data_IF_540664683791
#
_entry.id   IF_540664683791
#
_cell.length_a   1.000
_cell.length_b   1.000
_cell.length_c   1.000
_cell.angle_alpha   90.00
_cell.angle_beta   90.00
_cell.angle_gamma   90.00
#
_symmetry.space_group_name_H-M   'P 1'
#
loop_
_entity.id
_entity.type
_entity.pdbx_description
1 polymer ?
#
# COMPACT_ATOMS: atom_id res chain seq x y z
N UNK A 1 -21.75 4.92 -7.03
CA UNK A 1 -22.69 4.47 -7.81
C UNK A 1 -24.40 4.39 -7.11
N UNK A 2 -25.04 4.82 -8.05
CA UNK A 2 -26.41 5.13 -7.17
C UNK A 2 -27.58 5.34 -8.30
N UNK A 3 -28.67 5.44 -8.01
CA UNK A 3 -29.63 5.42 -8.62
C UNK A 3 -30.49 7.06 -8.68
N UNK A 4 -30.69 8.09 -9.98
CA UNK A 4 -31.89 9.21 -9.17
C UNK A 4 -33.21 9.01 -9.38
N UNK A 5 -33.48 10.23 -8.97
CA UNK A 5 -35.31 9.74 -8.53
C UNK A 5 -35.90 9.62 -10.49
N UNK A 6 -35.18 9.21 -11.62
CA UNK A 6 -35.47 8.95 -12.60
C UNK A 6 -35.53 7.21 -13.26
N UNK A 7 -34.54 6.64 -11.91
CA UNK A 7 -33.90 5.52 -11.87
C UNK A 7 -32.95 5.26 -12.31
N UNK A 8 -32.12 6.57 -13.08
CA UNK A 8 -30.91 6.55 -14.13
C UNK A 8 -29.93 5.99 -13.22
N UNK A 9 -29.00 4.89 -14.16
CA UNK A 9 -27.74 4.62 -13.04
C UNK A 9 -26.55 5.28 -13.20
N UNK A 10 -26.10 5.92 -11.94
CA UNK A 10 -24.94 6.64 -11.94
C UNK A 10 -23.63 6.19 -11.32
N UNK A 11 -21.88 5.89 -11.93
CA UNK A 11 -21.47 5.44 -12.13
C UNK A 11 -20.24 6.37 -11.78
N UNK A 12 -19.52 6.62 -11.01
CA UNK A 12 -17.76 7.52 -10.64
C UNK A 12 -16.71 6.95 -9.84
N UNK A 13 -15.73 7.33 -10.56
CA UNK A 13 -14.36 7.07 -9.66
C UNK A 13 -14.16 7.27 -8.32
N UNK A 14 -15.14 8.40 -8.23
CA UNK A 14 -14.89 9.02 -6.50
C UNK A 14 -16.62 9.72 -6.57
N UNK A 15 -16.72 9.22 -4.98
CA UNK A 15 -18.09 9.92 -4.50
C UNK A 15 -18.67 11.12 -4.76
N UNK A 16 -17.90 12.27 -4.48
CA UNK A 16 -17.71 13.75 -5.30
C UNK A 16 -18.20 14.36 -6.40
N UNK A 17 -18.09 13.40 -7.24
CA UNK A 17 -18.76 13.23 -8.52
C UNK A 17 -20.12 12.82 -8.35
N UNK A 18 -20.94 12.20 -7.61
CA UNK A 18 -22.27 11.62 -7.36
C UNK A 18 -22.91 12.74 -6.37
N UNK A 19 -22.37 13.33 -5.59
CA UNK A 19 -23.57 13.51 -3.73
C UNK A 19 -24.43 14.92 -4.42
N UNK A 20 -23.94 15.64 -5.63
CA UNK A 20 -24.61 16.59 -6.27
C UNK A 20 -26.05 16.54 -6.59
N UNK A 21 -26.26 14.91 -7.41
CA UNK A 21 -27.09 14.54 -8.12
C UNK A 21 -28.20 13.51 -7.58
N UNK A 22 -27.43 12.67 -6.79
CA UNK A 22 -27.95 11.31 -6.03
C UNK A 22 -28.58 11.51 -4.47
N UNK A 23 -29.59 11.59 -4.19
CA UNK A 23 -30.13 11.13 -2.74
C UNK A 23 -29.54 9.95 -1.74
N UNK A 24 -28.83 9.34 -2.60
CA UNK A 24 -28.28 7.88 -2.32
C UNK A 24 -26.86 6.97 -2.75
N UNK A 25 -26.32 7.26 -2.65
CA UNK A 25 -24.96 6.97 -3.25
C UNK A 25 -24.68 5.64 -2.16
N UNK A 26 -23.94 4.41 -3.05
CA UNK A 26 -22.90 3.34 -2.29
C UNK A 26 -21.73 3.26 -3.26
N UNK A 27 -20.58 2.52 -2.43
CA UNK A 27 -19.60 1.89 -3.26
C UNK A 27 -20.11 0.80 -4.43
N UNK A 28 -19.37 0.92 -5.43
CA UNK A 28 -19.70 -0.48 -6.37
C UNK A 28 -18.80 -1.64 -5.40
N UNK A 29 -19.35 -3.03 -5.50
CA UNK A 29 -18.64 -3.51 -4.41
C UNK A 29 -17.21 -4.30 -5.17
N UNK A 30 -16.21 -4.82 -4.51
CA UNK A 30 -14.69 -4.78 -5.45
C UNK A 30 -15.29 -6.22 -5.47
N UNK A 31 -14.59 -6.86 -6.26
CA UNK A 31 -14.28 -8.29 -7.15
C UNK A 31 -15.54 -8.36 -7.77
N UNK A 32 -16.44 -7.41 -8.44
CA UNK A 32 -17.60 -7.58 -8.87
C UNK A 32 -18.07 -6.81 -10.13
N UNK A 33 -18.75 -7.21 -10.72
CA UNK A 33 -19.95 -6.44 -11.31
C UNK A 33 -21.06 -6.94 -12.31
N UNK A 34 -21.86 -5.53 -12.79
CA UNK A 34 -22.98 -5.24 -13.04
C UNK A 34 -23.24 -5.48 -14.68
N UNK A 35 -24.34 -6.76 -14.61
CA UNK A 35 -24.29 -6.55 -16.08
C UNK A 35 -25.99 -6.01 -16.42
N UNK A 36 -26.23 -5.23 -17.39
CA UNK A 36 -27.81 -4.71 -17.50
C UNK A 36 -28.42 -5.55 -17.77
N UNK A 37 -28.48 -6.71 -18.60
CA UNK A 37 -29.04 -8.30 -18.66
C UNK A 37 -29.45 -9.07 -17.53
N UNK A 38 -28.60 -8.63 -16.80
CA UNK A 38 -29.08 -9.66 -15.39
C UNK A 38 -29.61 -8.83 -14.30
N UNK A 39 -29.11 -7.35 -14.20
CA UNK A 39 -29.61 -6.47 -13.42
C UNK A 39 -29.23 -6.50 -11.87
N UNK A 40 -28.58 -7.47 -11.51
CA UNK A 40 -27.84 -7.85 -10.43
C UNK A 40 -26.30 -7.66 -10.34
N UNK A 41 -25.96 -7.19 -9.25
CA UNK A 41 -24.17 -7.52 -9.26
C UNK A 41 -23.70 -8.44 -8.22
N UNK A 42 -22.92 -8.60 -9.22
CA UNK A 42 -22.53 -10.68 -8.88
C UNK A 42 -20.89 -10.40 -8.25
N UNK A 43 -20.29 -11.29 -7.49
CA UNK A 43 -18.99 -11.23 -7.42
C UNK A 43 -18.49 -12.44 -8.40
N UNK A 44 -17.10 -12.34 -9.04
CA UNK A 44 -16.71 -13.00 -10.04
C UNK A 44 -15.11 -13.29 -9.34
N UNK A 45 -14.73 -12.63 -8.13
CA UNK A 45 -13.79 -12.76 -7.76
C UNK A 45 -14.03 -14.04 -6.18
N UNK A 46 -13.31 -15.17 -6.46
CA UNK A 46 -13.23 -16.39 -5.47
C UNK A 46 -12.11 -16.84 -5.51
N UNK A 47 -11.29 -17.53 -4.29
CA UNK A 47 -10.63 -18.38 -3.89
C UNK A 47 -10.77 -19.21 -3.24
N UNK A 48 -9.86 -20.86 -3.27
CA UNK A 48 -10.01 -21.42 -2.65
C UNK A 48 -9.36 -21.37 -0.72
N UNK A 49 -8.40 -20.35 -1.28
CA UNK A 49 -7.47 -19.42 0.48
C UNK A 49 -8.41 -18.74 0.47
N UNK A 50 -9.64 -18.08 0.60
CA UNK A 50 -10.39 -17.42 1.10
C UNK A 50 -11.34 -18.21 2.63
N UNK A 51 -10.83 -20.01 2.72
CA UNK A 51 -11.12 -20.77 3.63
C UNK A 51 -9.34 -21.23 4.02
N UNK A 52 -9.86 -20.85 5.31
CA UNK A 52 -8.18 -21.90 5.75
C UNK A 52 -8.05 -23.26 6.05
N UNK A 53 -9.49 -24.07 5.81
CA UNK A 53 -9.39 -25.60 5.61
C UNK A 53 -8.68 -25.94 4.51
N UNK A 54 -8.79 -25.14 3.46
CA UNK A 54 -8.09 -24.90 1.93
C UNK A 54 -6.60 -24.75 2.01
N UNK A 55 -5.95 -24.19 3.13
CA UNK A 55 -4.20 -23.89 3.22
C UNK A 55 -4.01 -24.55 4.84
N UNK A 56 -4.57 -24.87 5.36
CA UNK A 56 -4.41 -25.45 6.72
C UNK A 56 -2.87 -26.41 6.46
N UNK A 57 -2.80 -27.47 5.65
CA UNK A 57 -1.82 -28.32 5.28
C UNK A 57 -0.66 -27.78 4.41
N UNK A 58 -0.77 -26.88 3.47
CA UNK A 58 -0.55 -26.35 2.00
C UNK A 58 1.70 -26.47 2.85
N UNK A 59 2.14 -26.45 1.38
CA UNK A 59 3.86 -26.20 2.16
C UNK A 59 4.06 -25.30 1.45
N UNK A 60 5.22 -24.42 1.87
CA UNK A 60 5.80 -23.57 2.09
C UNK A 60 6.95 -23.49 1.12
N UNK A 61 7.14 -23.04 -0.19
CA UNK A 61 8.00 -22.89 -1.18
C UNK A 61 8.54 -21.29 -1.18
N UNK A 62 9.73 -20.98 -0.38
CA UNK A 62 10.22 -19.76 -0.29
C UNK A 62 10.83 -18.98 -2.03
N UNK A 63 11.49 -19.81 -2.60
CA UNK A 63 11.43 -19.39 -4.47
C UNK A 63 10.11 -19.43 -4.81
N UNK A 64 9.42 -19.99 -4.89
CA UNK A 64 8.31 -19.18 -5.54
C UNK A 64 7.69 -18.09 -4.77
N UNK A 65 7.45 -17.99 -3.58
CA UNK A 65 7.39 -17.05 -2.80
C UNK A 65 7.81 -15.71 -3.52
N UNK A 66 9.12 -15.63 -3.56
CA UNK A 66 10.06 -14.67 -4.04
C UNK A 66 9.82 -14.22 -5.39
N UNK A 67 9.80 -15.88 -6.33
CA UNK A 67 9.46 -15.64 -7.60
C UNK A 67 8.50 -14.80 -7.82
N UNK A 68 7.38 -15.23 -7.63
CA UNK A 68 5.71 -14.23 -7.70
C UNK A 68 5.90 -12.92 -7.21
N UNK A 69 6.93 -12.59 -6.16
CA UNK A 69 6.63 -11.22 -6.00
C UNK A 69 7.32 -10.47 -6.79
N UNK A 70 8.38 -11.14 -7.55
CA UNK A 70 9.29 -10.79 -8.63
C UNK A 70 8.73 -10.61 -10.04
N UNK A 71 8.11 -11.33 -9.97
CA UNK A 71 7.19 -11.68 -11.59
C UNK A 71 6.30 -10.20 -11.33
N UNK A 72 5.32 -9.97 -10.11
CA UNK A 72 4.69 -9.22 -9.58
C UNK A 72 5.13 -8.10 -9.87
N UNK A 73 6.31 -7.58 -9.07
CA UNK A 73 6.86 -5.98 -9.87
C UNK A 73 7.27 -6.48 -11.29
N UNK A 74 7.69 -7.01 -11.77
CA UNK A 74 8.12 -6.95 -13.51
C UNK A 74 6.98 -6.53 -14.31
N UNK A 75 5.67 -7.02 -14.16
CA UNK A 75 5.09 -6.91 -14.83
C UNK A 75 4.05 -5.37 -14.11
N UNK A 76 4.59 -5.02 -13.44
CA UNK A 76 4.06 -3.24 -13.13
C UNK A 76 5.16 -2.33 -13.54
N UNK A 77 5.98 -2.60 -13.98
CA UNK A 77 6.52 -1.73 -14.45
C UNK A 77 6.35 -1.59 -16.10
N UNK A 78 5.92 -2.33 -16.55
CA UNK A 78 5.04 -1.65 -18.21
C UNK A 78 4.53 -0.15 -18.13
N UNK A 79 5.34 0.38 -18.84
CA UNK A 79 5.03 2.00 -18.84
C UNK A 79 5.75 2.89 -19.89
N UNK A 80 4.85 3.84 -20.62
CA UNK A 80 5.47 4.56 -21.60
C UNK A 80 6.12 5.99 -21.14
N UNK A 81 5.79 6.06 -19.51
CA UNK A 81 6.11 7.80 -18.88
C UNK A 81 7.10 7.23 -17.82
N UNK A 82 7.93 7.78 -17.21
CA UNK A 82 8.49 8.17 -16.14
C UNK A 82 7.81 7.77 -14.53
N UNK A 83 8.45 6.91 -13.97
CA UNK A 83 7.99 6.29 -12.85
C UNK A 83 8.80 5.99 -11.89
N UNK A 84 8.41 6.20 -10.68
CA UNK A 84 9.71 6.08 -9.58
C UNK A 84 8.83 4.80 -8.17
N UNK A 85 9.35 5.14 -6.90
CA UNK A 85 9.09 3.99 -6.06
C UNK A 85 8.64 4.85 -4.91
N UNK A 86 7.76 4.45 -4.15
CA UNK A 86 7.47 5.08 -2.71
C UNK A 86 8.64 4.86 -1.63
N UNK A 87 9.41 4.93 -0.79
CA UNK A 87 10.31 4.62 0.18
C UNK A 87 10.16 5.15 1.39
N UNK A 88 9.74 4.38 1.72
CA UNK A 88 9.49 5.00 3.38
C UNK A 88 10.74 4.11 4.77
N UNK A 89 11.78 3.30 4.11
CA UNK A 89 12.56 2.42 5.19
C UNK A 89 12.23 1.39 5.75
N UNK A 90 10.64 1.03 5.75
CA UNK A 90 10.28 0.05 6.02
C UNK A 90 10.86 -0.70 4.89
N UNK A 91 10.61 -2.51 5.30
CA UNK A 91 10.59 -3.67 4.76
C UNK A 91 9.87 -3.59 3.49
N UNK A 92 8.43 -3.34 3.23
CA UNK A 92 7.78 -3.60 2.41
C UNK A 92 8.33 -2.63 1.07
N UNK A 93 7.54 -1.37 1.13
CA UNK A 93 8.70 -0.86 0.17
C UNK A 93 10.06 -0.51 0.00
N UNK A 94 10.95 -0.89 0.71
CA UNK A 94 12.77 -1.43 0.46
C UNK A 94 12.37 -2.64 -0.46
N UNK A 95 11.86 -3.80 -0.25
CA UNK A 95 11.48 -4.79 -1.16
C UNK A 95 11.18 -4.48 -2.47
N UNK A 96 10.32 -3.43 -2.82
CA UNK A 96 9.84 -3.23 -3.62
C UNK A 96 10.85 -2.33 -4.62
N UNK A 97 11.22 -1.81 -3.83
CA UNK A 97 12.56 -1.02 -4.63
C UNK A 97 13.72 -1.66 -5.08
N UNK A 98 13.91 -2.53 -4.05
CA UNK A 98 14.80 -3.43 -4.71
C UNK A 98 14.97 -3.83 -5.79
N UNK A 99 13.97 -5.05 -5.98
CA UNK A 99 13.31 -5.30 -7.38
C UNK A 99 13.06 -4.81 -8.26
N UNK A 100 12.35 -3.17 -7.94
CA UNK A 100 12.06 -2.40 -9.11
C UNK A 100 13.59 -2.38 -9.87
N UNK A 101 14.68 -1.83 -8.98
CA UNK A 101 16.23 -1.21 -8.95
C UNK A 101 16.74 -2.99 -10.10
N UNK A 102 16.64 -3.53 -9.35
CA UNK A 102 17.05 -5.10 -10.24
C UNK A 102 16.57 -5.30 -11.61
N UNK A 103 15.06 -4.93 -11.57
CA UNK A 103 14.54 -5.06 -13.06
C UNK A 103 14.51 -3.57 -13.86
N UNK A 104 14.52 -2.82 -13.51
CA UNK A 104 14.38 -1.33 -14.32
C UNK A 104 15.52 -0.96 -15.03
N UNK A 105 16.61 -1.72 -15.11
CA UNK A 105 17.62 -1.44 -16.05
C UNK A 105 17.33 -1.90 -17.40
N UNK A 106 16.76 -3.10 -17.67
CA UNK A 106 16.14 -3.31 -19.45
C UNK A 106 14.81 -3.30 -19.34
N UNK A 107 13.92 -3.02 -20.71
CA UNK A 107 13.00 -2.88 -20.79
C UNK A 107 11.69 -3.97 -20.37
N UNK A 108 10.74 -3.76 -19.92
CA UNK A 108 9.69 -5.15 -19.69
C UNK A 108 9.15 -5.42 -21.34
N UNK A 109 8.24 -4.32 -22.10
CA UNK A 109 7.87 -4.56 -22.85
C UNK A 109 8.34 -5.12 -24.16
N UNK A 110 9.69 -5.42 -23.99
CA UNK A 110 10.73 -6.00 -25.13
C UNK A 110 11.65 -7.27 -24.60
N UNK A 111 10.82 -8.13 -23.75
CA UNK A 111 11.47 -9.11 -22.72
C UNK A 111 12.68 -9.02 -22.48
N UNK A 112 13.36 -7.68 -21.92
CA UNK A 112 14.62 -6.99 -21.42
C UNK A 112 15.81 -6.98 -22.49
N UNK A 113 15.03 -7.06 -23.67
CA UNK A 113 16.57 -6.49 -24.57
C UNK A 113 16.70 -6.01 -24.79
N UNK A 114 16.07 -4.65 -24.19
CA UNK A 114 17.10 -3.28 -24.40
C UNK A 114 17.46 -2.80 -23.25
N UNK A 115 17.87 -1.31 -23.10
CA UNK A 115 18.23 -0.18 -21.89
C UNK A 115 16.68 0.09 -21.60
N UNK A 116 16.58 0.28 -20.51
CA UNK A 116 15.36 1.48 -20.18
C UNK A 116 15.88 2.53 -20.77
N UNK A 117 14.41 3.33 -21.44
CA UNK A 117 14.99 4.94 -21.34
C UNK A 117 15.19 6.37 -20.93
N UNK A 118 14.67 5.49 -19.59
CA UNK A 118 15.13 6.56 -18.29
C UNK A 118 15.55 5.55 -16.97
N UNK A 119 17.23 5.47 -17.21
CA UNK A 119 18.24 4.52 -16.50
C UNK A 119 18.25 4.82 -14.94
N UNK A 120 17.68 5.97 -14.51
CA UNK A 120 17.83 6.20 -12.95
C UNK A 120 16.76 5.93 -11.88
N UNK A 121 16.43 4.74 -11.78
CA UNK A 121 15.24 4.89 -10.59
C UNK A 121 15.14 5.79 -9.49
N UNK A 122 13.92 7.19 -9.43
CA UNK A 122 13.58 7.81 -8.44
C UNK A 122 13.17 7.33 -7.00
N UNK A 123 13.29 7.59 -6.06
CA UNK A 123 12.79 7.01 -4.86
C UNK A 123 12.25 8.29 -4.29
N UNK A 124 11.56 8.18 -3.74
CA UNK A 124 10.79 9.08 -2.66
C UNK A 124 10.27 8.50 -1.40
N UNK A 125 10.59 9.56 -0.40
CA UNK A 125 9.83 9.66 1.14
C UNK A 125 9.59 10.77 1.58
N UNK A 126 8.76 10.87 2.21
CA UNK A 126 8.04 11.88 3.40
C UNK A 126 8.30 11.51 4.57
N UNK A 127 8.47 12.81 4.84
CA UNK A 127 8.59 12.82 7.06
C UNK A 127 8.43 14.71 7.16
N UNK A 128 8.46 14.56 8.15
CA UNK A 128 9.03 15.87 8.75
C UNK A 128 10.64 15.70 9.42
N UNK A 129 11.32 16.95 9.23
CA UNK A 129 12.88 16.99 8.74
C UNK A 129 12.73 16.20 10.41
N UNK A 130 14.29 15.17 9.91
CA UNK A 130 14.65 14.45 10.72
C UNK A 130 14.08 13.48 11.56
N UNK A 131 12.88 12.90 10.77
CA UNK A 131 12.07 11.73 11.35
C UNK A 131 13.03 10.84 10.94
N UNK A 132 12.92 9.54 11.58
CA UNK A 132 13.08 7.80 11.42
C UNK A 132 13.10 7.37 9.93
N UNK A 133 11.70 7.48 9.55
CA UNK A 133 11.68 7.11 8.38
C UNK A 133 12.12 7.70 6.95
N UNK A 134 12.87 8.95 6.98
CA UNK A 134 13.46 9.18 6.46
C UNK A 134 15.19 9.18 5.98
N UNK A 135 15.75 8.36 7.52
CA UNK A 135 17.07 8.16 7.45
C UNK A 135 17.02 7.15 7.05
N UNK A 136 16.14 6.22 7.45
CA UNK A 136 16.26 4.66 7.16
C UNK A 136 15.83 4.37 5.48
N UNK A 137 14.77 5.47 5.01
CA UNK A 137 14.54 5.80 3.49
C UNK A 137 15.74 5.90 2.65
N UNK A 138 17.03 6.48 3.54
CA UNK A 138 18.40 7.26 2.83
C UNK A 138 18.98 5.81 2.81
N UNK A 139 19.31 5.38 4.05
CA UNK A 139 20.21 3.87 4.17
C UNK A 139 19.07 2.99 3.05
N UNK A 140 18.48 2.94 2.85
CA UNK A 140 17.90 2.28 1.62
C UNK A 140 18.57 2.61 0.30
N UNK A 141 18.01 3.40 0.22
CA UNK A 141 18.05 4.53 -1.31
C UNK A 141 20.21 4.60 -1.65
N UNK A 142 21.07 4.57 -0.17
CA UNK A 142 22.07 4.55 -0.72
C UNK A 142 22.60 3.01 -1.07
N UNK A 143 22.03 2.14 -0.56
CA UNK A 143 21.92 0.75 -0.52
C UNK A 143 22.12 0.45 -1.80
N UNK A 144 20.78 0.86 -2.56
CA UNK A 144 20.00 0.93 -3.93
C UNK A 144 20.54 1.79 -5.17
N UNK A 145 21.47 2.18 -4.81
CA UNK A 145 21.71 3.69 -5.64
C UNK A 145 20.73 4.25 -6.36
N UNK A 146 19.56 4.43 -5.53
CA UNK A 146 18.66 5.57 -6.55
C UNK A 146 18.60 7.26 -6.44
N UNK A 147 18.15 7.21 -7.22
CA UNK A 147 18.21 9.57 -7.25
C UNK A 147 16.62 9.50 -5.96
N UNK A 148 17.46 9.50 -5.30
CA UNK A 148 16.85 9.79 -3.87
C UNK A 148 15.71 11.54 -3.40
N UNK A 149 14.82 11.69 -3.20
CA UNK A 149 14.39 12.51 -2.93
C UNK A 149 13.48 12.51 -1.59
N UNK A 150 14.35 13.43 -0.75
CA UNK A 150 13.56 13.13 0.42
C UNK A 150 12.37 14.47 0.34
N UNK A 151 11.31 14.26 0.81
CA UNK A 151 9.96 15.10 0.53
C UNK A 151 9.81 15.86 2.47
N UNK A 152 10.08 17.04 2.13
CA UNK A 152 9.53 17.58 3.78
C UNK A 152 8.36 18.23 3.56
N UNK A 153 7.74 18.02 4.87
CA UNK A 153 6.43 18.86 5.15
C UNK A 153 6.46 19.22 6.42
N UNK A 154 5.83 20.44 6.90
CA UNK A 154 5.79 21.19 8.17
C UNK A 154 4.27 20.73 8.82
N UNK A 155 4.17 20.66 9.94
CA UNK A 155 3.12 20.53 10.76
C UNK A 155 2.18 21.43 10.39
N UNK A 156 2.52 23.00 9.73
CA UNK A 156 1.14 23.87 9.24
C UNK A 156 0.47 23.66 7.94
N UNK A 157 1.69 22.97 6.74
CA UNK A 157 1.20 22.56 5.39
C UNK A 157 0.23 21.06 5.85
N UNK A 158 0.64 20.55 7.13
CA UNK A 158 -0.10 19.26 6.91
C UNK A 158 -1.55 19.73 7.25
N UNK A 159 -1.69 20.66 8.22
CA UNK A 159 -2.92 21.21 8.94
C UNK A 159 -3.59 21.87 7.40
N UNK A 160 -3.28 22.51 7.38
CA UNK A 160 -3.78 23.12 6.06
C UNK A 160 -4.45 21.98 4.71
N UNK A 161 -3.63 21.03 4.64
CA UNK A 161 -4.05 19.86 3.59
C UNK A 161 -5.31 19.24 4.48
N UNK A 162 -5.94 19.47 5.76
CA UNK A 162 -6.80 18.47 6.35
C UNK A 162 -8.19 18.50 5.12
N UNK A 163 -8.37 19.94 4.81
CA UNK A 163 -9.63 19.35 3.97
C UNK A 163 -9.36 18.97 2.96
N UNK A 164 -8.62 19.51 2.19
CA UNK A 164 -8.25 18.87 0.74
C UNK A 164 -8.02 17.45 0.99
N UNK A 165 -7.71 16.77 1.78
CA UNK A 165 -7.18 15.42 2.14
C UNK A 165 -8.64 14.45 2.33
N UNK A 166 -9.33 15.38 2.90
CA UNK A 166 -10.89 14.53 3.57
C UNK A 166 -11.71 14.91 2.26
N UNK A 167 -11.57 15.96 1.15
CA UNK A 167 -12.05 16.05 -0.09
C UNK A 167 -12.01 14.66 -0.64
N UNK A 168 -10.26 14.74 -0.83
CA UNK A 168 -9.76 13.69 -1.57
C UNK A 168 -10.32 12.33 -1.41
N UNK A 169 -9.70 12.08 -0.44
CA UNK A 169 -10.25 10.15 -0.10
C UNK A 169 -11.77 10.11 0.72
N UNK A 170 -12.40 10.77 0.80
CA UNK A 170 -13.66 10.87 0.72
C UNK A 170 -14.16 10.35 2.01
N UNK A 171 -13.40 10.17 3.00
CA UNK A 171 -13.34 9.40 4.58
C UNK A 171 -13.15 10.31 5.57
N UNK A 172 -13.82 9.82 6.79
CA UNK A 172 -13.89 10.52 7.99
C UNK A 172 -13.27 9.89 8.97
N UNK A 173 -12.48 8.70 8.63
CA UNK A 173 -11.61 7.80 9.59
C UNK A 173 -10.28 8.58 9.90
N UNK A 174 -9.82 8.37 11.30
CA UNK A 174 -8.66 9.24 11.76
C UNK A 174 -7.38 8.81 11.41
N UNK A 175 -7.16 7.23 11.16
CA UNK A 175 -6.32 6.72 11.00
C UNK A 175 -5.73 6.80 9.31
N UNK A 176 -6.88 6.62 8.74
CA UNK A 176 -7.18 7.17 7.34
C UNK A 176 -6.49 8.67 6.87
N UNK A 177 -7.07 9.63 7.15
CA UNK A 177 -6.58 11.03 7.55
C UNK A 177 -5.38 11.27 8.05
N UNK A 178 -4.95 10.66 8.88
CA UNK A 178 -3.38 10.93 9.06
C UNK A 178 -2.09 10.63 8.29
N UNK A 179 -2.31 9.25 8.11
CA UNK A 179 -1.46 8.48 6.87
C UNK A 179 -1.69 9.13 5.29
N UNK A 180 -3.05 9.40 5.38
CA UNK A 180 -3.32 10.35 3.32
C UNK A 180 -2.64 11.83 3.47
N UNK A 181 -2.58 12.65 4.39
CA UNK A 181 -2.05 13.74 4.74
C UNK A 181 -0.41 13.92 3.88
N UNK A 182 0.36 13.05 4.53
CA UNK A 182 1.92 13.06 3.84
C UNK A 182 1.86 12.61 2.77
N UNK A 183 1.16 11.45 2.21
CA UNK A 183 1.16 11.07 0.99
C UNK A 183 0.55 12.17 0.01
N UNK A 184 -0.58 12.60 0.02
CA UNK A 184 -1.07 13.40 -0.34
C UNK A 184 -0.06 14.81 -0.63
N UNK A 185 0.52 15.28 0.26
CA UNK A 185 1.62 16.06 -0.09
C UNK A 185 2.68 15.47 -1.14
N UNK A 186 3.25 14.21 -0.87
CA UNK A 186 4.52 13.68 -1.44
C UNK A 186 3.97 13.51 -2.53
N UNK A 187 3.14 13.33 -3.09
CA UNK A 187 2.32 12.92 -4.46
C UNK A 187 2.53 14.24 -5.79
N UNK A 188 2.01 15.42 -4.58
CA UNK A 188 2.35 16.85 -5.22
C UNK A 188 3.89 17.09 -5.55
N UNK A 189 4.33 16.74 -4.86
CA UNK A 189 6.05 17.01 -5.19
C UNK A 189 6.52 16.22 -6.33
N UNK A 190 5.55 14.41 -6.66
CA UNK A 190 6.20 13.61 -7.62
C UNK A 190 5.89 14.23 -8.69
N UNK A 191 4.57 14.67 -8.86
CA UNK A 191 4.01 15.33 -10.12
C UNK A 191 4.71 16.61 -10.93
N UNK A 192 5.01 16.97 -9.90
CA UNK A 192 5.81 18.66 -9.85
C UNK A 192 7.24 18.19 -10.48
N UNK A 193 7.96 16.75 -10.62
CA UNK A 193 8.86 16.19 -10.92
C UNK A 193 8.88 15.64 -12.31
N UNK A 194 7.30 15.35 -12.84
CA UNK A 194 6.87 14.86 -13.85
C UNK A 194 6.56 13.35 -13.87
N UNK A 195 6.89 13.05 -12.64
CA UNK A 195 6.74 10.80 -12.73
C UNK A 195 4.74 11.68 -12.26
N UNK A 196 4.66 10.30 -13.26
CA UNK A 196 3.43 10.02 -13.50
C UNK A 196 2.87 8.36 -12.81
N UNK A 197 3.67 8.04 -12.86
CA UNK A 197 3.17 6.46 -12.01
C UNK A 197 4.58 6.00 -10.44
N UNK A 198 4.01 5.59 -9.63
CA UNK A 198 5.07 4.77 -8.34
C UNK A 198 4.45 4.06 -8.17
N UNK A 199 5.42 2.89 -7.93
CA UNK A 199 5.20 1.40 -7.07
C UNK A 199 5.21 1.58 -5.36
N UNK A 200 4.57 0.95 -4.65
CA UNK A 200 3.93 1.13 -3.15
C UNK A 200 4.51 -0.51 -2.33
N UNK A 201 4.62 -0.56 -1.30
CA UNK A 201 4.79 -1.73 -0.71
C UNK A 201 3.03 -2.02 0.17
N UNK A 202 2.04 -0.92 -0.62
CA UNK A 202 0.91 -1.43 0.19
C UNK A 202 0.21 -2.83 -0.36
N UNK A 203 -0.18 -3.49 0.85
CA UNK A 203 -1.03 -4.91 1.12
C UNK A 203 -0.10 -5.64 1.75
N UNK A 204 0.98 -5.65 1.60
CA UNK A 204 2.40 -6.68 2.46
C UNK A 204 1.74 -7.22 3.63
N UNK A 205 1.66 -6.01 4.64
CA UNK A 205 0.74 -6.43 6.31
C UNK A 205 -0.03 -7.35 6.34
N UNK A 206 -1.17 -6.66 5.53
CA UNK A 206 -2.19 -8.13 5.40
C UNK A 206 -1.96 -8.96 4.34
N UNK A 207 -1.47 -9.16 3.45
CA UNK A 207 -1.04 -10.58 2.95
C UNK A 207 -0.03 -11.74 4.08
N UNK A 208 0.60 -10.45 5.29
CA UNK A 208 1.76 -11.33 5.59
C UNK A 208 1.19 -11.79 6.97
N UNK A 209 0.41 -10.65 7.61
CA UNK A 209 -0.21 -10.59 9.36
C UNK A 209 1.37 -9.53 9.52
N UNK A 210 1.31 -8.48 8.79
CA UNK A 210 2.31 -7.77 9.29
C UNK A 210 2.55 -6.34 10.39
N UNK A 211 1.32 -6.27 11.10
CA UNK A 211 1.03 -5.60 11.94
C UNK A 211 0.95 -6.53 13.57
N UNK A 212 1.27 -5.52 14.22
CA UNK A 212 1.99 -6.14 15.82
C UNK A 212 0.82 -5.95 16.12
N UNK A 213 -0.39 -6.37 16.29
CA UNK A 213 -1.23 -7.47 16.92
C UNK A 213 -1.57 -8.90 16.45
N UNK A 214 -0.80 -9.03 15.19
CA UNK A 214 -0.60 -10.43 14.71
C UNK A 214 0.31 -10.89 15.97
N UNK A 215 0.82 -10.24 16.64
CA UNK A 215 2.05 -11.25 17.65
C UNK A 215 0.69 -11.88 18.75
N UNK A 216 -0.21 -11.53 18.33
CA UNK A 216 -1.24 -12.13 19.70
C UNK A 216 -2.40 -13.04 19.10
N UNK A 217 -2.01 -13.36 17.73
CA UNK A 217 -2.77 -14.18 16.57
C UNK A 217 -2.64 -15.54 17.84
N UNK A 218 -4.09 -16.17 18.19
CA UNK A 218 -3.95 -17.27 19.06
C UNK A 218 -3.25 -18.49 18.12
N UNK A 219 -3.48 -18.75 16.79
CA UNK A 219 -3.22 -19.91 16.09
C UNK A 219 -3.34 -19.49 14.57
N UNK A 220 -2.64 -20.55 13.88
CA UNK A 220 -2.86 -20.16 12.33
C UNK A 220 -3.74 -20.04 11.81
N UNK A 221 -4.66 -20.70 12.01
CA UNK A 221 -6.06 -20.28 11.50
C UNK A 221 -6.65 -18.75 11.47
N UNK A 222 -6.79 -18.26 12.83
CA UNK A 222 -7.59 -16.81 13.23
C UNK A 222 -6.40 -15.94 12.79
N UNK A 223 -4.98 -16.38 12.17
CA UNK A 223 -3.88 -15.70 11.61
C UNK A 223 -4.67 -15.37 9.82
N UNK A 224 -4.80 -16.55 9.67
CA UNK A 224 -5.06 -16.67 8.68
C UNK A 224 -6.50 -15.74 7.91
N UNK A 225 -7.57 -16.44 8.42
CA UNK A 225 -9.28 -15.61 8.21
C UNK A 225 -8.85 -13.96 8.63
N UNK A 226 -8.28 -13.74 9.67
CA UNK A 226 -7.54 -11.90 9.50
C UNK A 226 -7.35 -11.60 8.53
N UNK A 227 -6.20 -12.12 7.86
CA UNK A 227 -5.39 -11.58 6.30
C UNK A 227 -6.54 -11.87 5.95
N UNK A 228 -7.29 -12.59 5.49
CA UNK A 228 -8.69 -12.24 4.29
C UNK A 228 -9.28 -11.43 4.94
N UNK A 229 -9.89 -11.87 5.78
CA UNK A 229 -11.05 -10.74 6.38
C UNK A 229 -10.29 -9.25 5.71
N UNK A 230 -8.98 -8.75 6.13
CA UNK A 230 -8.00 -7.47 5.94
C UNK A 230 -8.04 -7.07 4.68
N UNK A 231 -7.46 -8.21 3.63
CA UNK A 231 -7.58 -8.06 2.44
C UNK A 231 -8.65 -8.02 1.48
N UNK A 232 -9.94 -8.40 2.07
CA UNK A 232 -11.58 -8.16 1.80
C UNK A 232 -11.98 -6.81 1.94
N UNK A 233 -11.22 -6.09 3.00
CA UNK A 233 -11.63 -5.14 3.56
C UNK A 233 -11.23 -3.97 2.95
N UNK A 234 -9.93 -3.98 2.32
CA UNK A 234 -8.75 -3.13 1.79
C UNK A 234 -9.64 -2.15 1.12
N UNK A 235 -10.48 -2.45 0.04
CA UNK A 235 -10.83 -1.01 -0.65
C UNK A 235 -11.30 -0.13 0.17
N UNK A 236 -11.60 -0.49 1.45
CA UNK A 236 -11.97 0.76 2.31
C UNK A 236 -10.93 1.40 2.70
N UNK A 237 -9.59 1.29 2.55
CA UNK A 237 -8.83 1.76 3.86
C UNK A 237 -7.49 2.19 3.18
N UNK A 238 -6.72 0.93 3.26
CA UNK A 238 -4.83 1.42 2.38
C UNK A 238 -5.30 1.59 0.87
N UNK A 239 -5.88 0.65 0.26
CA UNK A 239 -5.84 0.90 -1.56
C UNK A 239 -6.77 2.35 -1.55
N UNK A 240 -7.63 2.44 -0.72
CA UNK A 240 -8.31 4.11 -1.15
C UNK A 240 -7.44 5.41 -0.80
N UNK A 241 -6.83 4.93 0.43
CA UNK A 241 -5.89 6.19 0.78
C UNK A 241 -4.73 6.20 -0.67
N UNK A 242 -3.94 4.89 -0.77
CA UNK A 242 -2.90 4.97 -1.89
C UNK A 242 -3.53 5.40 -3.21
N UNK A 243 -4.44 4.89 -3.77
CA UNK A 243 -5.10 5.42 -4.75
C UNK A 243 -5.48 6.80 -4.84
N UNK A 244 -6.25 7.28 -4.15
CA UNK A 244 -6.99 8.52 -3.97
C UNK A 244 -6.00 10.03 -4.03
N UNK A 245 -4.94 9.37 -2.83
CA UNK A 245 -4.31 10.66 -1.98
C UNK A 245 -3.13 10.85 -3.23
N UNK A 246 -2.49 9.63 -4.41
CA UNK A 246 -1.90 10.00 -5.01
C UNK A 246 -2.90 10.35 -6.61
N UNK A 247 -3.97 9.88 -6.90
CA UNK A 247 -4.39 10.52 -7.99
C UNK A 247 -5.18 12.06 -7.55
N UNK A 248 -5.18 12.48 -6.89
CA UNK A 248 -5.31 14.11 -6.71
C UNK A 248 -4.41 14.95 -6.77
N UNK A 249 -3.01 14.36 -7.68
CA UNK A 249 -2.13 15.30 -7.85
C UNK A 249 -1.87 14.56 -9.48
N UNK A 250 -2.89 13.38 -9.82
CA UNK A 250 -2.47 12.69 -11.35
C UNK A 250 -1.27 12.28 -11.38
N UNK A 251 -1.26 11.40 -9.96
CA UNK A 251 0.01 10.22 -9.93
C UNK A 251 -0.49 8.90 -10.12
N UNK A 252 -0.52 8.03 -10.84
CA UNK A 252 -1.01 6.86 -9.95
C UNK A 252 0.10 5.83 -9.15
N UNK A 253 -0.50 5.02 -8.54
CA UNK A 253 0.00 4.15 -7.34
C UNK A 253 0.11 2.20 -7.70
N UNK A 254 0.80 2.26 -7.84
CA UNK A 254 0.82 0.58 -8.27
C UNK A 254 1.21 -0.02 -7.06
N UNK A 255 0.90 -1.24 -6.95
CA UNK A 255 0.46 -1.99 -5.18
C UNK A 255 1.38 -3.62 -5.50
N UNK A 256 2.19 -3.93 -5.95
CA UNK A 256 2.52 -5.29 -6.49
C UNK A 256 1.99 -6.07 -5.63
N UNK A 257 2.26 -5.81 -4.10
CA UNK A 257 1.53 -7.28 -3.27
C UNK A 257 0.04 -7.68 -3.11
N UNK A 258 -0.29 -6.45 -4.13
CA UNK A 258 -2.05 -6.83 -4.13
C UNK A 258 -2.01 -7.53 -5.48
N UNK A 259 -0.92 -8.09 -6.53
CA UNK A 259 -1.62 -8.44 -7.86
C UNK A 259 -1.77 -10.09 -7.06
N UNK A 260 -3.00 -9.99 -8.67
CA UNK A 260 -4.06 -11.20 -8.49
C UNK A 260 -3.14 -12.80 -8.27
N UNK A 261 -1.91 -13.05 -9.47
CA UNK A 261 -1.24 -14.21 -9.26
C UNK A 261 -0.21 -13.86 -7.74
N UNK A 262 0.79 -13.00 -7.66
CA UNK A 262 1.44 -13.17 -6.46
C UNK A 262 0.35 -13.43 -5.29
N UNK A 263 -1.14 -12.46 -4.82
CA UNK A 263 -1.95 -13.27 -3.91
C UNK A 263 -2.11 -14.64 -4.14
N UNK A 264 -2.32 -15.75 -4.82
CA UNK A 264 -2.79 -16.98 -5.41
C UNK A 264 -1.35 -17.72 -4.90
N UNK A 265 -0.42 -16.88 -4.24
CA UNK A 265 1.25 -17.97 -3.86
C UNK A 265 1.30 -17.49 -2.73
N UNK A 266 1.12 -16.25 -2.29
CA UNK A 266 1.26 -15.69 -0.92
C UNK A 266 0.70 -16.25 -0.18
N UNK A 267 -0.78 -16.43 -0.65
CA UNK A 267 -2.53 -17.12 0.32
C UNK A 267 -2.32 -18.26 0.52
N UNK A 268 -1.42 -18.99 -0.41
CA UNK A 268 -1.88 -20.28 -0.59
C UNK A 268 -0.65 -21.13 0.12
N UNK A 269 0.48 -20.16 1.01
CA UNK A 269 1.74 -20.93 1.51
C UNK A 269 1.19 -21.27 3.05
N UNK A 270 1.51 -21.74 3.76
CA UNK A 270 1.56 -22.64 5.06
C UNK A 270 1.08 -21.34 5.77
N UNK A 271 -0.18 -20.98 6.55
CA UNK A 271 -0.18 -19.91 6.96
C UNK A 271 0.27 -20.03 8.60
N UNK A 272 1.11 -21.13 9.41
CA UNK A 272 1.80 -21.49 10.18
C UNK A 272 3.33 -20.56 10.12
N UNK A 273 3.70 -20.75 8.53
CA UNK A 273 5.01 -19.50 8.18
C UNK A 273 4.87 -18.02 8.87
N UNK A 274 3.56 -17.88 8.32
CA UNK A 274 3.30 -16.12 8.55
C UNK A 274 3.17 -15.84 10.04
N UNK A 275 2.96 -17.11 11.03
CA UNK A 275 2.92 -16.63 13.06
C UNK A 275 4.56 -16.37 13.06
N UNK A 276 3.88 -15.16 14.23
CA UNK A 276 5.28 -13.93 14.77
C UNK A 276 4.96 -14.22 16.03
N UNK A 277 5.82 -13.90 17.07
CA UNK A 277 5.96 -14.29 18.39
C UNK A 277 6.99 -15.20 18.61
N UNK A 278 7.17 -15.30 20.01
CA UNK A 278 8.32 -16.57 20.48
C UNK A 278 9.38 -16.34 19.70
N UNK A 279 10.09 -15.17 19.96
CA UNK A 279 11.34 -14.95 19.02
C UNK A 279 11.29 -14.38 17.54
N UNK A 280 10.24 -15.07 16.88
CA UNK A 280 9.87 -14.67 15.51
C UNK A 280 9.24 -13.03 15.15
N UNK A 281 9.81 -12.38 14.00
CA UNK A 281 9.41 -10.96 14.13
C UNK A 281 8.23 -11.09 12.72
N UNK A 282 7.63 -10.51 12.80
CA UNK A 282 6.76 -9.97 11.74
C UNK A 282 7.05 -10.31 10.40
N UNK A 283 6.83 -10.98 9.44
CA UNK A 283 6.76 -11.16 8.33
C UNK A 283 8.09 -11.87 8.07
N UNK A 284 7.95 -12.59 8.85
CA UNK A 284 9.49 -13.33 9.07
C UNK A 284 9.84 -14.10 7.99
N UNK A 285 9.16 -14.63 7.02
CA UNK A 285 8.81 -15.47 5.53
C UNK A 285 9.23 -14.56 4.69
N UNK A 286 8.73 -13.19 4.24
CA UNK A 286 9.13 -12.33 3.85
C UNK A 286 10.76 -11.74 3.66
N UNK A 287 10.90 -11.58 4.98
CA UNK A 287 12.21 -11.02 5.33
C UNK A 287 12.89 -12.35 4.69
N UNK A 288 13.02 -13.53 5.43
CA UNK A 288 14.04 -14.58 4.45
C UNK A 288 14.19 -14.26 2.91
N UNK A 289 13.35 -14.60 2.24
CA UNK A 289 12.91 -14.13 0.99
C UNK A 289 13.88 -13.24 0.39
N UNK A 290 14.00 -12.54 0.80
CA UNK A 290 14.64 -11.07 0.59
C UNK A 290 15.54 -10.27 1.28
N UNK A 291 16.19 -11.27 2.35
CA UNK A 291 17.34 -10.62 2.98
C UNK A 291 18.44 -10.58 2.02
N UNK A 292 18.57 -11.11 1.17
CA UNK A 292 19.76 -10.64 -0.12
C UNK A 292 19.61 -9.77 -1.07
N UNK A 293 18.52 -8.51 -0.53
CA UNK A 293 18.45 -7.93 -1.61
C UNK A 293 18.81 -6.11 -1.06
N UNK A 294 18.40 -6.35 0.42
CA UNK A 294 18.35 -5.24 1.61
C UNK A 294 19.90 -5.23 2.43
N UNK A 295 20.30 -4.07 3.22
CA UNK A 295 21.18 -4.28 4.03
C UNK A 295 20.20 -5.25 5.31
N UNK A 296 21.20 -5.74 6.12
CA UNK A 296 20.38 -6.70 6.99
C UNK A 296 19.82 -5.43 8.29
N UNK A 297 20.85 -4.43 8.55
CA UNK A 297 19.56 -3.36 9.10
C UNK A 297 18.14 -3.04 9.05
N UNK A 298 18.07 -3.18 7.50
CA UNK A 298 16.53 -3.15 7.46
C UNK A 298 15.56 -4.39 7.22
N UNK A 299 16.46 -5.30 6.64
CA UNK A 299 15.41 -6.53 6.57
C UNK A 299 15.01 -7.65 7.74
N UNK A 300 16.30 -6.78 8.76
CA UNK A 300 15.55 -7.11 10.20
C UNK A 300 15.07 -6.19 10.77
N UNK A 301 14.64 -4.81 10.87
CA UNK A 301 14.10 -3.99 11.34
C UNK A 301 12.75 -4.24 11.79
N UNK A 302 12.37 -4.24 12.82
CA UNK A 302 11.17 -4.29 13.81
C UNK A 302 10.01 -3.13 13.12
N UNK A 303 8.75 -2.98 12.89
CA UNK A 303 8.33 -1.91 12.36
C UNK A 303 7.65 -0.82 13.64
N UNK A 304 8.14 0.47 13.03
CA UNK A 304 7.53 1.62 13.58
C UNK A 304 6.25 1.98 12.87
N UNK A 305 5.03 2.54 14.01
CA UNK A 305 3.86 2.82 12.99
C UNK A 305 4.22 3.76 12.15
N UNK A 306 3.27 3.78 10.85
CA UNK A 306 3.22 4.88 10.08
C UNK A 306 3.75 6.47 10.30
N UNK A 307 2.32 6.27 11.00
CA UNK A 307 2.01 7.93 11.86
C UNK A 307 3.57 8.35 12.81
N UNK A 308 3.89 8.12 12.99
CA UNK A 308 4.44 7.58 14.39
C UNK A 308 6.62 8.07 13.62
N UNK A 309 6.23 7.16 12.47
CA UNK A 309 7.46 7.15 11.30
C UNK A 309 7.59 8.47 10.82
N UNK A 310 6.48 9.10 10.76
CA UNK A 310 6.64 10.41 9.91
C UNK A 310 6.54 11.80 11.42
N UNK A 311 6.44 11.57 12.22
CA UNK A 311 7.15 12.08 13.22
C UNK A 311 5.88 13.50 13.66
N UNK A 312 4.92 12.83 13.66
CA UNK A 312 3.63 13.45 14.00
C UNK A 312 3.19 12.99 15.20
N UNK A 313 3.37 13.13 16.02
CA UNK A 313 3.12 13.32 17.82
C UNK A 313 2.22 14.05 17.97
N UNK A 314 1.17 14.07 17.49
CA UNK A 314 -0.19 14.99 17.92
C UNK A 314 -0.32 15.37 19.16
N UNK A 315 0.02 14.03 20.12
CA UNK A 315 -0.30 13.96 21.67
C UNK A 315 0.76 14.59 22.39
N UNK A 316 2.05 15.45 22.10
CA UNK A 316 2.63 15.79 23.11
C UNK A 316 3.02 17.64 22.59
N UNK A 317 1.49 18.12 22.90
CA UNK A 317 1.76 19.59 22.91
C UNK A 317 1.15 19.74 24.29
N UNK A 318 1.85 20.29 25.57
CA UNK A 318 1.12 20.49 27.09
C UNK A 318 0.51 21.90 26.98
N UNK A 319 -0.19 22.23 26.08
CA UNK A 319 -0.59 23.67 26.33
C UNK A 319 -2.49 23.61 25.48
N UNK A 320 -2.82 22.37 25.05
CA UNK A 320 -4.19 22.32 25.26
C UNK A 320 -5.34 21.00 25.99
N UNK A 321 -4.53 20.81 26.69
CA UNK A 321 -5.67 20.21 27.30
C UNK A 321 -6.66 20.26 28.04
N UNK A 322 -7.32 21.11 27.37
CA UNK A 322 -8.56 21.90 27.83
C UNK A 322 -10.04 22.13 26.91
N UNK A 323 -10.49 20.65 26.86
CA UNK A 323 -11.14 20.47 25.91
C UNK A 323 -11.64 18.65 26.37
N UNK A 324 -12.16 18.12 26.50
CA UNK A 324 -12.13 16.60 27.18
C UNK A 324 -13.29 16.38 28.57
N UNK A 325 -14.73 17.00 28.27
CA UNK A 325 -15.73 16.18 28.93
C UNK A 325 -17.33 17.23 28.91
N UNK A 326 -17.84 16.25 27.80
CA UNK A 326 -19.58 17.38 27.78
C UNK A 326 -20.03 16.74 26.56
N UNK A 327 -21.07 15.59 26.91
CA UNK A 327 -21.78 14.67 26.09
C UNK A 327 -20.86 13.81 25.20
#
# INVERSE_FOLDING_TARGET
MGYDEHGQLYVASEMKALVASLPHDKEFPAGSYLWSQDGEIRSYYHRDWFDYDAVKDNVTDKNELRQALEDSVKSHLMSDVPYGVLLSGGLDSSIISAITKKYAARRVEDQERSEAWWPQLHSFAVGLPGSPDLKAAQEVANHLGTVHHEIHFTVQEGLDAIRDVIYHIETYDVTTIRASTPMYLMSRKIKAMGIKMVLSGEGSDEVFGGYLYFHKAPNAKELHEETVRKLLALHMYDCARANKAMSAWGVEARVPFLDKKFLDVAMRINPQDKMCGNGKMEKHILRECFEAYLPASVAWRQKEQFSDGVGLQLDRHPERSGCAAGF
#
